data_IF_285835687852
#
_entry.id   IF_285835687852
#
_cell.length_a   1.000
_cell.length_b   1.000
_cell.length_c   1.000
_cell.angle_alpha   90.00
_cell.angle_beta   90.00
_cell.angle_gamma   90.00
#
_symmetry.space_group_name_H-M   'P 1'
#
loop_
_entity.id
_entity.type
_entity.pdbx_description
1 polymer ?
#
# COMPACT_ATOMS: atom_id res chain seq x y z
N UNK A 1 -11.01 1.60 -3.04
CA UNK A 1 -9.91 2.15 -2.46
C UNK A 1 -10.56 3.33 -1.06
N UNK A 2 -9.91 3.18 -0.41
CA UNK A 2 -9.72 4.24 0.64
C UNK A 2 -10.28 5.63 0.11
N UNK A 3 -10.84 6.24 0.52
CA UNK A 3 -10.37 7.88 -0.06
C UNK A 3 -11.16 9.15 1.26
N UNK A 4 -10.20 9.87 1.46
CA UNK A 4 -10.61 10.71 2.33
C UNK A 4 -11.64 12.10 1.50
N UNK A 5 -13.01 11.98 2.29
CA UNK A 5 -13.64 12.90 1.42
C UNK A 5 -13.40 14.10 2.01
N UNK A 6 -13.12 14.21 3.48
CA UNK A 6 -13.00 15.49 4.06
C UNK A 6 -12.98 15.46 5.79
N UNK A 7 -13.19 16.55 6.48
CA UNK A 7 -13.91 16.48 7.71
C UNK A 7 -14.37 17.46 7.93
N UNK A 8 -15.37 17.31 9.47
CA UNK A 8 -16.74 17.64 9.81
C UNK A 8 -16.45 17.91 11.35
N UNK A 9 -17.01 19.15 11.78
CA UNK A 9 -16.79 19.45 12.95
C UNK A 9 -17.55 18.49 14.51
N UNK A 10 -16.50 18.53 15.50
CA UNK A 10 -17.00 17.74 16.52
C UNK A 10 -17.41 18.85 17.60
N UNK A 11 -18.59 19.00 18.17
CA UNK A 11 -18.82 19.99 19.06
C UNK A 11 -17.83 19.93 20.64
N UNK A 12 -18.03 20.74 21.40
CA UNK A 12 -17.36 20.42 22.64
C UNK A 12 -17.97 19.58 23.69
N UNK A 13 -19.25 19.21 23.63
CA UNK A 13 -19.44 18.02 24.23
C UNK A 13 -19.54 16.31 23.58
N UNK A 14 -18.69 16.74 22.45
CA UNK A 14 -18.06 15.33 22.10
C UNK A 14 -19.35 15.04 21.10
N UNK A 15 -20.25 15.51 20.84
CA UNK A 15 -21.36 15.15 19.37
C UNK A 15 -20.96 15.58 17.96
N UNK A 16 -21.60 14.65 17.51
CA UNK A 16 -21.21 15.11 15.87
C UNK A 16 -22.52 15.06 14.63
N UNK A 17 -22.87 15.85 13.93
CA UNK A 17 -23.97 15.69 12.69
C UNK A 17 -23.83 15.88 11.74
N UNK A 18 -24.00 15.04 10.56
CA UNK A 18 -23.40 14.94 9.47
C UNK A 18 -24.09 14.45 8.21
N UNK A 19 -23.98 14.91 7.00
CA UNK A 19 -24.38 14.56 5.83
C UNK A 19 -24.13 13.75 5.35
N UNK A 20 -24.16 12.63 4.82
CA UNK A 20 -23.21 11.86 4.16
C UNK A 20 -23.92 11.19 3.00
N UNK A 21 -22.75 10.97 1.16
CA UNK A 21 -23.69 10.25 0.18
C UNK A 21 -24.01 8.99 0.51
N UNK A 22 -25.00 8.60 0.02
CA UNK A 22 -26.30 7.29 0.35
C UNK A 22 -25.32 6.55 -0.04
N UNK A 23 -25.64 5.13 -0.18
CA UNK A 23 -25.21 3.87 -0.71
C UNK A 23 -23.57 3.99 -0.84
N UNK A 24 -23.00 4.40 -0.24
CA UNK A 24 -21.57 4.01 0.12
C UNK A 24 -21.20 3.58 1.24
N UNK A 25 -20.17 2.61 1.58
CA UNK A 25 -19.30 2.36 2.83
C UNK A 25 -18.61 3.35 3.38
N UNK A 26 -18.62 4.42 4.93
CA UNK A 26 -17.99 5.18 5.21
C UNK A 26 -17.74 4.50 6.53
N UNK A 27 -16.02 4.77 6.70
CA UNK A 27 -15.13 4.52 8.38
C UNK A 27 -15.36 6.22 8.63
N UNK A 28 -14.84 6.28 10.28
CA UNK A 28 -14.46 7.40 10.63
C UNK A 28 -13.26 7.65 11.50
N UNK A 29 -12.50 8.65 11.42
CA UNK A 29 -11.11 8.56 12.28
C UNK A 29 -11.46 9.91 13.11
N UNK A 30 -11.75 9.67 14.65
CA UNK A 30 -11.60 10.80 15.21
C UNK A 30 -10.21 11.55 15.86
N UNK A 31 -10.42 12.68 15.57
CA UNK A 31 -9.33 13.77 15.17
C UNK A 31 -8.72 14.39 16.50
N UNK A 32 -8.23 14.42 17.18
CA UNK A 32 -7.36 15.56 18.18
C UNK A 32 -7.42 17.39 17.59
N UNK A 33 -7.38 18.33 18.64
CA UNK A 33 -6.79 19.76 17.97
C UNK A 33 -5.55 19.87 17.36
N UNK A 34 -4.87 18.69 16.60
CA UNK A 34 -3.47 18.75 16.11
C UNK A 34 -3.94 18.12 14.79
N UNK A 35 -5.07 17.75 14.68
CA UNK A 35 -5.36 16.72 13.53
C UNK A 35 -4.92 14.85 13.47
N UNK A 36 -4.18 14.96 14.71
CA UNK A 36 -3.67 13.55 15.21
C UNK A 36 -4.99 12.40 15.23
N UNK A 37 -4.89 11.39 14.98
CA UNK A 37 -5.63 10.70 15.05
C UNK A 37 -6.24 9.84 15.86
N UNK A 38 -6.97 10.29 16.77
CA UNK A 38 -7.23 9.45 18.51
C UNK A 38 -7.93 7.74 17.92
N UNK A 39 -8.74 7.97 17.40
CA UNK A 39 -8.97 6.81 17.27
C UNK A 39 -9.79 6.24 15.91
N UNK A 40 -9.73 5.16 14.90
CA UNK A 40 -10.10 4.75 13.74
C UNK A 40 -11.15 3.69 14.05
N UNK A 41 -12.53 3.45 12.91
CA UNK A 41 -13.41 2.65 13.08
C UNK A 41 -12.89 1.87 12.29
N UNK A 42 -12.70 0.48 12.35
CA UNK A 42 -12.06 -0.81 11.92
C UNK A 42 -13.47 -1.29 11.01
N UNK A 43 -14.74 -0.79 10.85
CA UNK A 43 -15.43 -1.44 10.45
C UNK A 43 -16.12 -0.07 9.36
N UNK A 44 -16.83 -0.65 8.90
CA UNK A 44 -17.84 0.73 7.42
C UNK A 44 -19.43 0.81 7.96
N UNK A 45 -20.20 1.94 7.27
CA UNK A 45 -21.22 1.72 7.74
C UNK A 45 -21.96 2.52 6.20
N UNK A 46 -23.41 2.39 6.35
CA UNK A 46 -23.85 2.73 4.98
C UNK A 46 -25.02 3.37 5.59
N UNK A 47 -25.76 4.58 4.63
CA UNK A 47 -26.94 4.87 5.16
C UNK A 47 -27.50 4.87 3.75
N UNK A 48 -29.32 4.77 3.90
CA UNK A 48 -29.56 4.89 2.57
C UNK A 48 -30.50 6.60 2.58
N UNK A 49 -30.81 6.32 1.33
CA UNK A 49 -31.25 7.87 1.07
C UNK A 49 -32.28 8.69 1.93
N UNK A 50 -32.12 9.72 2.53
CA UNK A 50 -32.96 9.78 3.49
C UNK A 50 -33.12 9.40 5.13
N UNK A 51 -32.13 8.29 5.41
CA UNK A 51 -32.25 7.04 6.75
C UNK A 51 -31.21 8.51 7.60
N UNK A 52 -31.93 8.61 8.63
CA UNK A 52 -30.99 8.94 9.67
C UNK A 52 -30.17 8.14 10.71
N UNK A 53 -28.98 7.90 11.01
CA UNK A 53 -28.73 6.72 11.77
C UNK A 53 -27.91 7.70 13.24
N UNK A 54 -28.07 7.02 14.16
CA UNK A 54 -27.32 7.31 15.69
C UNK A 54 -26.60 6.09 16.11
N UNK A 55 -25.09 6.62 16.69
CA UNK A 55 -24.69 5.75 17.51
C UNK A 55 -24.24 6.60 18.53
N UNK A 56 -24.33 5.76 19.78
CA UNK A 56 -23.76 6.28 21.37
C UNK A 56 -22.45 6.92 21.68
N UNK A 57 -21.46 6.12 20.55
CA UNK A 57 -20.28 6.69 20.85
C UNK A 57 -18.89 5.52 19.68
N UNK A 58 -18.19 5.81 19.62
CA UNK A 58 -17.16 5.11 18.98
C UNK A 58 -16.58 3.74 19.67
N UNK A 59 -16.96 3.21 18.93
CA UNK A 59 -17.18 1.70 19.30
C UNK A 59 -17.61 1.13 20.78
N UNK A 60 -18.78 1.84 20.98
CA UNK A 60 -20.39 1.39 22.08
C UNK A 60 -20.84 0.61 21.61
N UNK A 61 -21.02 -0.21 22.81
CA UNK A 61 -22.58 -1.26 22.65
C UNK A 61 -23.53 -1.12 21.51
N UNK A 62 -23.86 -1.64 20.35
CA UNK A 62 -24.67 -0.85 19.49
C UNK A 62 -26.31 -1.51 19.67
N UNK A 63 -26.72 -1.95 20.86
CA UNK A 63 -27.82 -2.30 21.57
C UNK A 63 -27.59 -1.71 22.90
N UNK A 64 -26.74 -0.69 23.78
CA UNK A 64 -26.43 0.11 24.52
C UNK A 64 -27.32 1.16 24.32
N UNK A 65 -28.44 1.81 25.08
CA UNK A 65 -28.88 3.08 24.88
C UNK A 65 -28.03 3.97 25.89
N UNK A 66 -27.55 5.42 25.42
CA UNK A 66 -26.98 6.47 25.44
C UNK A 66 -27.42 6.66 27.01
N UNK A 67 -26.92 6.98 28.02
CA UNK A 67 -27.21 6.91 29.07
C UNK A 67 -27.76 8.74 29.33
N UNK A 68 -28.70 8.76 29.80
CA UNK A 68 -30.06 9.78 30.26
C UNK A 68 -29.26 10.74 31.24
N UNK A 69 -28.71 11.29 30.47
CA UNK A 69 -27.72 12.21 31.30
C UNK A 69 -28.68 13.52 32.09
N UNK A 70 -29.45 13.53 32.64
CA UNK A 70 -30.51 14.60 33.00
C UNK A 70 -30.06 16.05 32.86
N UNK A 71 -28.71 15.56 33.45
CA UNK A 71 -27.57 17.36 33.16
C UNK A 71 -27.06 17.85 31.69
N UNK A 72 -27.02 17.49 30.76
CA UNK A 72 -26.46 17.00 29.45
C UNK A 72 -27.23 18.18 28.34
N UNK A 73 -28.39 18.14 28.78
CA UNK A 73 -29.20 18.48 27.96
C UNK A 73 -29.57 17.74 26.56
N UNK A 74 -30.34 18.15 25.49
CA UNK A 74 -30.11 18.12 23.69
C UNK A 74 -28.89 18.07 23.88
N UNK A 75 -27.86 17.48 22.75
CA UNK A 75 -26.52 17.75 22.10
C UNK A 75 -26.11 18.49 21.40
N UNK A 76 -25.50 19.57 21.30
CA UNK A 76 -25.28 20.71 20.50
C UNK A 76 -25.57 20.58 19.11
N UNK A 77 -24.82 19.43 18.69
CA UNK A 77 -25.08 18.99 17.28
C UNK A 77 -25.85 18.72 16.78
N UNK A 78 -27.21 18.22 17.40
CA UNK A 78 -28.63 18.00 16.99
C UNK A 78 -29.26 19.50 16.92
N UNK A 79 -28.35 20.80 17.36
CA UNK A 79 -29.59 22.00 17.58
C UNK A 79 -29.00 23.24 16.35
N UNK A 80 -28.28 22.16 15.37
CA UNK A 80 -28.36 22.65 13.82
C UNK A 80 -28.63 22.02 13.10
N UNK A 81 -28.52 22.05 11.57
CA UNK A 81 -28.73 21.60 10.48
C UNK A 81 -26.96 20.67 10.35
N UNK A 82 -26.99 18.64 9.75
CA UNK A 82 -26.21 18.54 9.20
C UNK A 82 -25.33 19.05 8.85
N UNK A 83 -23.83 18.72 9.56
CA UNK A 83 -22.75 19.20 8.16
C UNK A 83 -22.22 18.52 6.93
N UNK A 84 -21.76 19.25 6.44
CA UNK A 84 -21.37 18.78 5.05
C UNK A 84 -19.88 18.34 4.87
N UNK A 85 -19.32 17.21 4.84
CA UNK A 85 -18.03 16.97 4.54
C UNK A 85 -17.22 17.86 3.67
N UNK A 86 -15.98 18.53 4.31
CA UNK A 86 -15.46 19.69 3.56
C UNK A 86 -13.99 18.81 3.23
N UNK A 87 -14.22 18.77 1.81
CA UNK A 87 -12.23 18.48 1.37
C UNK A 87 -11.37 19.36 2.08
N UNK A 88 -10.15 18.27 2.30
CA UNK A 88 -9.46 19.17 2.78
C UNK A 88 -8.53 19.50 1.92
N UNK A 89 -7.84 20.75 1.82
CA UNK A 89 -6.87 21.36 0.98
C UNK A 89 -5.75 21.21 0.78
N UNK A 90 -5.42 20.46 -0.53
CA UNK A 90 -3.81 20.28 -0.81
C UNK A 90 -4.00 18.32 -0.56
N UNK A 91 -4.29 17.70 0.06
CA UNK A 91 -4.72 16.46 -0.28
C UNK A 91 -5.47 15.55 -0.86
N UNK A 92 -5.05 14.79 -1.99
CA UNK A 92 -6.07 14.12 -2.69
C UNK A 92 -7.09 13.13 -2.10
N UNK A 93 -8.25 12.95 -2.89
CA UNK A 93 -9.21 11.74 -2.55
C UNK A 93 -8.83 11.01 -2.36
N UNK A 94 -7.94 10.13 -3.40
CA UNK A 94 -7.17 8.93 -3.41
C UNK A 94 -6.01 9.36 -3.74
N UNK A 95 -5.38 8.41 -2.75
CA UNK A 95 -3.66 8.24 -2.46
C UNK A 95 -2.98 7.25 -3.46
N UNK A 96 -1.83 7.53 -4.07
CA UNK A 96 -0.95 6.74 -4.42
C UNK A 96 0.64 6.78 -4.42
N UNK A 97 0.90 5.88 -3.94
CA UNK A 97 2.59 5.57 -3.09
C UNK A 97 3.59 6.31 -4.25
N UNK A 98 3.61 6.10 -5.46
CA UNK A 98 4.68 6.57 -6.14
C UNK A 98 4.25 7.62 -6.46
N UNK A 99 3.25 8.40 -6.79
CA UNK A 99 2.99 9.79 -7.01
C UNK A 99 2.89 10.84 -6.03
N UNK A 100 1.74 10.42 -4.55
CA UNK A 100 1.89 11.07 -3.55
C UNK A 100 3.34 11.21 -2.99
N UNK A 101 3.70 10.05 -2.25
CA UNK A 101 4.85 9.74 -1.14
C UNK A 101 5.98 9.64 -1.65
N UNK A 102 6.39 9.07 -3.23
CA UNK A 102 7.79 8.50 -3.50
C UNK A 102 8.17 10.21 -3.14
N UNK A 103 8.36 11.21 -4.44
CA UNK A 103 8.25 12.51 -4.42
C UNK A 103 8.83 13.21 -2.87
N UNK A 104 8.68 12.77 -1.72
CA UNK A 104 8.42 13.22 -0.62
C UNK A 104 10.22 12.25 0.22
N UNK A 105 9.90 11.76 -0.50
CA UNK A 105 11.52 10.45 -0.16
C UNK A 105 12.61 11.06 -0.70
N UNK A 106 12.37 11.17 -2.08
CA UNK A 106 13.40 11.64 -3.23
C UNK A 106 13.68 12.39 -2.85
N UNK A 107 13.09 13.79 -2.31
CA UNK A 107 13.56 14.98 -1.70
C UNK A 107 14.12 15.21 -0.21
N UNK A 108 13.80 14.06 0.55
CA UNK A 108 14.26 14.27 2.10
C UNK A 108 14.89 12.62 2.57
N UNK A 109 15.13 12.00 1.86
CA UNK A 109 15.71 10.50 2.64
C UNK A 109 16.55 10.05 1.19
N UNK A 110 16.26 10.16 0.08
CA UNK A 110 16.67 9.19 -0.69
C UNK A 110 18.44 9.51 -1.26
N UNK A 111 18.66 10.88 -0.84
CA UNK A 111 20.66 11.14 -1.06
C UNK A 111 21.08 10.41 -0.31
N UNK A 112 20.22 9.49 1.19
CA UNK A 112 21.47 8.96 2.28
C UNK A 112 20.88 7.58 2.45
N UNK A 113 19.96 7.16 1.49
CA UNK A 113 19.27 6.08 1.58
C UNK A 113 18.72 5.55 0.64
N UNK A 114 19.88 4.85 -0.27
CA UNK A 114 19.91 4.50 -1.99
C UNK A 114 20.59 3.45 -2.17
N UNK A 115 20.67 3.61 -3.28
CA UNK A 115 21.87 1.93 -3.54
C UNK A 115 23.06 1.90 -3.71
N UNK A 116 23.19 3.14 -3.84
CA UNK A 116 25.14 3.68 -3.37
C UNK A 116 25.50 4.23 -2.03
N UNK A 117 24.34 4.69 -1.46
CA UNK A 117 24.77 5.44 -0.27
C UNK A 117 23.31 5.11 0.22
N UNK A 118 23.95 3.50 1.31
CA UNK A 118 22.77 2.55 1.51
C UNK A 118 23.03 2.60 3.33
N UNK A 119 22.78 4.21 3.79
CA UNK A 119 22.95 4.46 5.08
C UNK A 119 21.56 3.86 5.73
N UNK A 120 22.17 3.04 7.04
CA UNK A 120 20.89 2.21 7.72
C UNK A 120 20.46 1.22 7.34
N UNK A 121 21.19 0.77 5.75
CA UNK A 121 20.92 -0.62 5.75
C UNK A 121 19.77 -0.22 4.99
N UNK A 122 18.64 0.52 4.42
CA UNK A 122 17.88 0.84 3.89
C UNK A 122 18.21 1.36 2.28
N UNK A 123 16.85 0.85 1.32
CA UNK A 123 16.88 1.82 -0.12
C UNK A 123 15.30 2.43 -0.04
N UNK A 124 15.58 3.72 -0.06
CA UNK A 124 14.12 4.09 0.05
C UNK A 124 13.86 5.19 -1.49
N UNK A 125 14.49 4.64 -2.52
CA UNK A 125 14.32 4.87 -4.12
C UNK A 125 12.73 4.22 -3.98
N UNK A 126 12.29 4.78 -5.41
CA UNK A 126 11.45 4.48 -6.02
C UNK A 126 11.47 3.54 -7.20
N UNK A 127 12.72 3.13 -6.99
CA UNK A 127 13.38 1.74 -8.48
C UNK A 127 11.90 1.04 -8.13
N UNK A 128 12.05 0.07 -9.14
CA UNK A 128 10.79 -0.81 -9.03
C UNK A 128 11.87 -2.46 -8.56
N UNK A 129 11.08 -2.55 -7.71
CA UNK A 129 11.15 -4.14 -7.61
C UNK A 129 10.29 -5.05 -8.43
N UNK A 130 10.19 -6.39 -8.29
CA UNK A 130 9.08 -7.57 -8.65
C UNK A 130 7.74 -6.88 -8.93
N UNK A 131 7.23 -6.67 -7.88
CA UNK A 131 5.87 -5.96 -7.25
C UNK A 131 5.80 -4.52 -6.44
N UNK A 132 6.97 -3.84 -5.95
CA UNK A 132 6.57 -3.16 -5.10
C UNK A 132 8.04 -1.87 -5.80
N UNK A 133 7.88 -0.97 -5.31
CA UNK A 133 9.02 -0.07 -5.21
C UNK A 133 9.61 -0.22 -4.02
N UNK A 134 11.29 -0.45 -4.72
CA UNK A 134 12.07 -0.54 -2.71
C UNK A 134 11.69 0.07 -1.19
N UNK A 135 11.36 1.68 -1.70
CA UNK A 135 10.55 2.64 -0.50
C UNK A 135 9.70 2.13 0.25
N UNK A 136 8.41 1.78 -1.29
CA UNK A 136 7.26 1.35 -0.23
C UNK A 136 7.47 0.27 0.48
N UNK A 137 8.33 -1.12 0.21
CA UNK A 137 8.53 -2.13 0.41
C UNK A 137 9.23 -2.46 2.01
N UNK A 138 10.05 -1.56 1.95
CA UNK A 138 10.92 -1.52 2.54
C UNK A 138 10.33 -0.48 4.26
N UNK A 139 9.38 0.64 4.09
CA UNK A 139 8.81 1.23 4.76
C UNK A 139 7.95 0.13 4.95
N UNK A 140 7.24 -0.59 4.80
CA UNK A 140 6.16 -1.96 4.87
C UNK A 140 6.83 -3.05 6.31
N UNK A 141 8.15 -3.27 5.26
CA UNK A 141 8.92 -4.09 5.96
C UNK A 141 9.34 -4.00 7.79
N UNK A 142 9.89 -2.19 7.53
CA UNK A 142 10.09 -1.99 8.83
C UNK A 142 9.21 -1.57 9.43
N UNK A 143 8.23 -1.47 9.50
CA UNK A 143 6.73 -1.32 10.15
C UNK A 143 6.83 0.03 10.15
N UNK A 144 7.40 1.58 9.91
CA UNK A 144 7.46 2.47 9.75
C UNK A 144 6.02 3.36 9.76
N UNK A 145 5.05 2.78 8.90
CA UNK A 145 4.17 3.16 9.29
C UNK A 145 2.74 2.01 10.21
N UNK A 146 1.62 2.36 11.02
CA UNK A 146 1.22 1.46 11.53
C UNK A 146 -0.30 1.79 10.94
N UNK A 147 -1.15 0.95 9.61
CA UNK A 147 -2.28 0.84 9.13
C UNK A 147 -3.24 0.04 9.49
N UNK A 148 -2.87 -0.97 10.68
CA UNK A 148 -3.80 -2.12 11.04
C UNK A 148 -3.75 -3.41 10.20
N UNK A 149 -3.22 -3.22 9.09
CA UNK A 149 -3.35 -4.11 8.05
C UNK A 149 -3.45 -5.54 8.44
N UNK A 150 -4.36 -6.54 8.06
CA UNK A 150 -4.89 -7.62 8.61
C UNK A 150 -4.83 -7.94 9.67
N UNK A 151 -5.19 -7.03 10.57
CA UNK A 151 -5.30 -7.39 12.04
C UNK A 151 -6.49 -7.98 12.14
N UNK A 152 -7.00 -9.36 12.95
CA UNK A 152 -8.17 -10.00 13.77
C UNK A 152 -8.66 -9.20 14.60
N UNK A 153 -8.48 -8.31 15.20
CA UNK A 153 -8.60 -7.07 16.45
C UNK A 153 -8.88 -6.04 15.72
N UNK A 154 -10.77 -5.67 15.97
CA UNK A 154 -10.95 -4.45 15.22
C UNK A 154 -11.16 -3.75 16.32
N UNK A 155 -11.22 -3.30 17.43
CA UNK A 155 -11.32 -2.74 18.59
C UNK A 155 -10.10 -2.12 19.43
N UNK A 156 -9.16 -1.45 18.48
CA UNK A 156 -7.94 -1.14 19.01
C UNK A 156 -7.95 -0.21 20.20
N UNK A 157 -6.90 0.23 20.86
CA UNK A 157 -6.84 1.56 21.88
C UNK A 157 -7.03 2.56 20.90
N UNK A 158 -7.42 3.89 21.54
CA UNK A 158 -6.90 5.25 21.49
C UNK A 158 -5.79 4.89 20.84
N UNK A 159 -5.07 5.92 19.81
CA UNK A 159 -4.03 6.16 19.41
C UNK A 159 -2.92 5.04 19.09
N UNK A 160 -3.48 3.22 19.11
CA UNK A 160 -2.37 2.43 18.67
C UNK A 160 -2.05 1.78 17.12
N UNK A 161 -2.87 2.71 16.51
CA UNK A 161 -2.91 2.67 14.91
C UNK A 161 -2.79 4.16 14.15
N UNK A 162 -2.77 4.40 12.82
CA UNK A 162 -2.48 5.57 12.21
C UNK A 162 -1.57 6.37 12.54
N UNK A 163 -1.16 7.28 11.63
CA UNK A 163 -0.29 8.48 11.89
C UNK A 163 0.43 8.40 12.97
N UNK A 164 -0.05 8.66 14.01
CA UNK A 164 0.42 9.14 15.63
C UNK A 164 1.04 7.88 15.98
N UNK A 165 0.69 6.41 15.84
CA UNK A 165 1.96 5.10 16.14
C UNK A 165 2.99 5.06 15.28
N UNK A 166 2.88 6.05 14.07
CA UNK A 166 3.90 5.72 13.03
C UNK A 166 5.24 5.90 13.38
N UNK A 167 6.23 5.30 13.54
CA UNK A 167 7.93 5.83 13.24
C UNK A 167 7.79 7.19 12.46
N UNK A 168 7.21 6.30 11.14
CA UNK A 168 7.85 7.70 9.92
C UNK A 168 7.77 8.98 10.75
N UNK A 169 6.47 8.77 11.20
CA UNK A 169 6.34 10.76 11.52
C UNK A 169 6.93 11.00 12.27
N UNK A 170 7.26 10.49 13.32
CA UNK A 170 8.44 10.87 14.27
C UNK A 170 10.06 11.69 13.85
N UNK A 171 10.25 10.66 12.48
CA UNK A 171 11.54 11.14 11.40
C UNK A 171 10.90 12.59 10.83
N UNK A 172 9.86 12.53 10.37
CA UNK A 172 9.23 13.06 9.57
C UNK A 172 8.99 14.74 10.32
N UNK A 173 8.73 14.46 11.83
CA UNK A 173 8.54 15.64 12.46
C UNK A 173 9.94 16.08 13.04
N UNK A 174 11.31 15.61 13.01
CA UNK A 174 12.27 16.55 13.03
C UNK A 174 13.13 15.30 13.61
N UNK A 175 13.08 14.16 14.56
CA UNK A 175 13.39 12.91 15.14
C UNK A 175 14.81 12.42 14.28
N UNK A 176 15.21 12.90 13.24
CA UNK A 176 15.92 11.93 12.39
C UNK A 176 17.19 13.44 11.62
N UNK A 177 18.07 13.38 12.43
CA UNK A 177 18.88 13.89 11.94
C UNK A 177 18.64 15.56 11.50
N UNK A 178 18.75 16.07 10.54
CA UNK A 178 19.18 17.68 10.00
C UNK A 178 17.55 17.27 8.90
N UNK A 179 17.19 16.53 8.73
CA UNK A 179 15.76 16.35 8.40
C UNK A 179 14.58 17.34 8.56
N UNK A 180 14.22 18.34 7.09
CA UNK A 180 13.59 19.27 7.79
C UNK A 180 12.14 19.31 6.81
N UNK A 181 11.07 18.42 6.43
CA UNK A 181 9.66 18.01 6.04
C UNK A 181 8.97 19.24 6.18
N UNK A 182 8.23 19.87 5.10
CA UNK A 182 7.25 20.77 5.47
C UNK A 182 5.91 20.46 5.83
N UNK A 183 5.44 21.37 6.61
CA UNK A 183 4.14 20.94 6.92
C UNK A 183 2.79 20.40 5.73
N UNK A 184 2.68 20.69 4.66
CA UNK A 184 2.66 20.15 3.77
C UNK A 184 2.32 18.92 3.32
N UNK A 185 4.23 18.86 3.68
CA UNK A 185 4.32 17.30 2.90
C UNK A 185 3.65 16.16 3.70
N UNK A 186 4.60 16.70 5.30
CA UNK A 186 4.08 15.82 6.50
C UNK A 186 2.93 15.82 6.61
N UNK A 187 1.58 16.46 5.95
CA UNK A 187 0.24 16.31 6.04
C UNK A 187 -0.26 15.24 4.86
N UNK A 188 0.64 15.19 3.63
CA UNK A 188 0.46 14.22 2.27
C UNK A 188 0.34 12.82 3.43
N UNK A 189 2.02 12.88 4.33
CA UNK A 189 2.30 11.75 4.31
C UNK A 189 1.03 11.00 5.84
N UNK A 190 1.03 11.99 6.48
CA UNK A 190 -0.03 11.29 7.36
C UNK A 190 -1.41 10.87 6.84
N UNK A 191 -2.12 11.53 6.08
CA UNK A 191 -3.40 11.45 5.37
C UNK A 191 -3.32 10.00 4.37
N UNK A 192 -2.10 9.93 3.68
CA UNK A 192 -1.80 8.54 3.31
C UNK A 192 -1.54 7.39 4.05
N UNK A 193 -1.10 7.46 5.34
CA UNK A 193 -1.81 6.12 6.31
C UNK A 193 -2.37 6.57 6.84
N UNK A 194 -3.94 7.42 6.80
CA UNK A 194 -5.29 7.71 7.39
C UNK A 194 -5.91 6.82 6.63
N UNK A 195 -5.46 6.96 4.99
CA UNK A 195 -6.07 6.35 4.13
C UNK A 195 -5.91 4.51 3.79
N UNK A 196 -5.24 4.22 4.91
CA UNK A 196 -4.45 2.93 4.52
C UNK A 196 -3.18 2.48 4.19
N UNK A 197 -2.50 3.65 3.94
CA UNK A 197 -1.46 3.28 3.53
C UNK A 197 -1.27 3.04 1.66
N UNK A 198 -2.14 2.70 1.01
CA UNK A 198 -1.83 2.28 0.09
C UNK A 198 -0.96 2.46 -1.00
N UNK A 199 -0.41 1.37 -1.73
CA UNK A 199 0.24 1.29 -3.04
C UNK A 199 -0.23 2.22 -4.17
N UNK A 200 -1.44 1.20 -4.75
CA UNK A 200 -1.72 2.29 -6.00
C UNK A 200 -2.87 2.89 -5.55
N UNK A 201 -3.14 3.65 -6.45
CA UNK A 201 -4.61 4.80 -6.46
C UNK A 201 -5.54 4.40 -7.18
N UNK A 202 -5.57 2.97 -7.67
CA UNK A 202 -6.32 2.65 -8.70
C UNK A 202 -6.76 1.72 -8.63
N UNK A 203 -8.22 0.61 -9.40
CA UNK A 203 -8.12 -0.69 -9.12
C UNK A 203 -7.81 -1.42 -10.04
N UNK A 204 -7.33 -0.62 -11.36
CA UNK A 204 -6.78 -1.28 -12.00
C UNK A 204 -5.68 -1.80 -12.29
N UNK A 205 -4.84 -1.48 -11.17
CA UNK A 205 -3.49 -2.03 -11.10
C UNK A 205 -3.54 -3.43 -10.39
N UNK A 206 -4.50 -3.73 -9.85
CA UNK A 206 -4.95 -5.19 -9.38
C UNK A 206 -4.49 -6.30 -10.07
N UNK A 207 -3.35 -6.91 -9.51
CA UNK A 207 -2.85 -8.47 -9.99
C UNK A 207 -2.55 -8.48 -11.55
N UNK A 208 -1.79 -6.74 -11.76
CA UNK A 208 -1.54 -6.77 -12.86
C UNK A 208 0.34 -6.25 -12.85
N UNK A 209 0.96 -5.99 -14.03
CA UNK A 209 2.26 -5.71 -14.13
C UNK A 209 3.18 -6.23 -12.88
N UNK A 210 3.00 -7.71 -12.44
CA UNK A 210 3.97 -8.00 -11.62
C UNK A 210 4.57 -8.78 -12.07
N UNK A 211 6.12 -9.23 -11.26
CA UNK A 211 6.91 -10.43 -12.01
C UNK A 211 6.38 -11.15 -10.28
N UNK A 212 5.39 -12.24 -10.22
CA UNK A 212 5.65 -13.02 -9.26
C UNK A 212 4.34 -12.41 -8.42
N UNK A 213 3.10 -12.18 -9.37
CA UNK A 213 1.93 -11.43 -8.86
C UNK A 213 1.08 -12.58 -8.38
N UNK A 214 -0.34 -12.34 -8.31
CA UNK A 214 -1.12 -13.23 -7.61
C UNK A 214 -2.68 -12.83 -8.27
N UNK A 215 -2.90 -14.16 -9.03
CA UNK A 215 -4.27 -14.21 -9.59
C UNK A 215 -5.10 -15.67 -8.83
N UNK A 216 -5.85 -15.76 -8.51
CA UNK A 216 -7.44 -16.56 -7.62
C UNK A 216 -6.17 -17.40 -6.38
N UNK A 217 -5.13 -16.79 -6.04
CA UNK A 217 -4.14 -16.93 -4.89
C UNK A 217 -2.90 -18.15 -4.99
N UNK A 218 -3.13 -18.03 -6.32
CA UNK A 218 -1.73 -18.35 -7.47
C UNK A 218 -0.89 -17.49 -7.67
N UNK A 219 0.68 -17.90 -7.60
CA UNK A 219 1.49 -16.99 -8.10
C UNK A 219 1.32 -17.05 -9.86
N UNK A 220 1.46 -16.29 -10.53
CA UNK A 220 1.68 -15.98 -11.74
C UNK A 220 2.58 -14.88 -11.86
N UNK A 221 3.18 -14.92 -13.57
CA UNK A 221 4.04 -14.25 -13.97
C UNK A 221 5.31 -14.77 -13.51
N UNK A 222 5.93 -16.04 -13.18
CA UNK A 222 6.73 -16.02 -12.59
C UNK A 222 8.18 -16.82 -13.61
N UNK A 223 9.18 -16.67 -12.98
CA UNK A 223 10.12 -16.78 -13.78
C UNK A 223 11.30 -18.15 -13.99
N UNK A 224 11.18 -18.61 -12.92
CA UNK A 224 11.88 -19.77 -12.80
C UNK A 224 12.17 -20.32 -13.81
N UNK A 225 11.57 -20.97 -15.41
CA UNK A 225 11.56 -21.46 -16.22
C UNK A 225 12.21 -20.29 -17.08
N UNK A 226 12.83 -18.90 -16.80
CA UNK A 226 13.35 -18.11 -17.92
C UNK A 226 15.08 -19.07 -17.99
N UNK A 227 15.49 -19.23 -19.06
CA UNK A 227 16.91 -19.67 -19.13
C UNK A 227 17.82 -18.27 -18.22
N UNK A 228 17.75 -16.99 -18.30
CA UNK A 228 18.27 -16.37 -17.26
C UNK A 228 17.86 -16.80 -16.03
N UNK A 229 17.46 -16.71 -15.12
CA UNK A 229 16.91 -17.06 -14.28
C UNK A 229 17.56 -18.74 -13.74
N UNK A 230 17.53 -19.88 -14.61
CA UNK A 230 18.22 -20.53 -14.51
C UNK A 230 19.89 -20.31 -14.08
N UNK A 231 20.47 -19.97 -14.82
CA UNK A 231 21.76 -20.04 -15.04
C UNK A 231 22.56 -18.79 -13.57
N UNK A 232 21.27 -17.82 -13.13
CA UNK A 232 21.23 -16.74 -12.10
C UNK A 232 20.80 -17.75 -10.84
N UNK A 233 20.07 -18.60 -10.71
CA UNK A 233 19.84 -19.50 -9.59
C UNK A 233 21.10 -20.63 -9.26
N UNK A 234 21.98 -20.93 -10.31
CA UNK A 234 22.99 -22.06 -10.35
C UNK A 234 24.08 -21.17 -9.97
N UNK A 235 24.36 -20.04 -10.02
CA UNK A 235 25.45 -18.79 -9.60
C UNK A 235 25.09 -18.57 -8.08
N UNK A 236 23.99 -18.34 -7.76
CA UNK A 236 23.54 -17.93 -6.46
C UNK A 236 23.62 -19.36 -5.63
N UNK A 237 23.03 -20.52 -5.89
CA UNK A 237 23.33 -21.48 -4.96
C UNK A 237 25.07 -22.11 -5.08
N UNK A 238 25.52 -21.89 -6.02
CA UNK A 238 27.27 -21.93 -6.16
C UNK A 238 27.71 -21.01 -5.00
N UNK A 239 27.44 -19.32 -5.59
CA UNK A 239 28.48 -18.72 -4.83
C UNK A 239 27.81 -18.15 -3.25
N UNK A 240 26.84 -18.14 -3.15
CA UNK A 240 26.14 -17.98 -2.21
C UNK A 240 25.70 -19.05 -0.81
N UNK A 241 25.56 -19.95 -1.19
CA UNK A 241 25.05 -21.06 -0.37
C UNK A 241 25.75 -21.30 1.20
N UNK A 242 27.17 -20.92 1.00
CA UNK A 242 27.87 -20.94 2.19
C UNK A 242 27.66 -20.20 3.25
N UNK A 243 27.13 -19.07 3.32
CA UNK A 243 26.58 -18.35 4.09
C UNK A 243 25.28 -17.87 3.86
N UNK A 244 24.44 -18.20 2.89
CA UNK A 244 23.00 -18.26 3.28
C UNK A 244 22.18 -19.40 3.10
N UNK A 245 22.96 -20.35 3.54
CA UNK A 245 21.84 -21.38 4.27
C UNK A 245 20.83 -21.52 5.38
N UNK A 246 20.11 -22.79 5.81
CA UNK A 246 19.19 -22.82 6.48
C UNK A 246 17.99 -21.83 6.81
N UNK A 247 17.90 -21.13 7.89
CA UNK A 247 17.07 -19.63 8.32
C UNK A 247 17.38 -18.39 7.30
N UNK A 248 18.73 -18.63 6.57
CA UNK A 248 18.94 -17.45 5.79
C UNK A 248 18.85 -17.47 4.37
N UNK A 249 18.04 -18.48 3.72
CA UNK A 249 18.25 -18.61 2.52
C UNK A 249 17.24 -17.15 1.95
N UNK A 250 18.23 -16.92 0.52
CA UNK A 250 18.05 -15.87 -0.45
C UNK A 250 17.13 -16.16 -1.29
N UNK A 251 16.52 -15.40 -2.38
CA UNK A 251 15.77 -15.58 -3.60
C UNK A 251 16.61 -15.63 -4.52
N UNK A 252 16.46 -17.50 -5.06
CA UNK A 252 17.05 -18.16 -6.38
C UNK A 252 16.67 -17.33 -7.56
N UNK A 253 15.37 -16.83 -7.91
CA UNK A 253 14.61 -16.31 -8.67
C UNK A 253 14.09 -14.49 -8.21
N UNK A 254 13.48 -14.16 -9.34
CA UNK A 254 12.81 -12.79 -9.44
C UNK A 254 11.05 -12.96 -8.71
N UNK A 255 10.24 -14.26 -8.75
CA UNK A 255 9.22 -14.48 -8.19
C UNK A 255 9.58 -15.29 -6.98
N UNK A 256 10.89 -15.64 -6.41
CA UNK A 256 10.73 -16.32 -5.32
C UNK A 256 10.79 -16.13 -3.95
N UNK A 257 9.61 -16.12 -3.57
CA UNK A 257 9.19 -15.33 -1.76
C UNK A 257 10.09 -16.28 -0.52
N UNK A 258 10.37 -17.50 -1.08
CA UNK A 258 11.11 -18.63 -0.11
C UNK A 258 9.82 -18.35 0.96
N UNK A 259 9.09 -18.91 0.73
CA UNK A 259 7.88 -19.10 1.75
C UNK A 259 7.17 -17.88 3.08
N UNK A 260 7.86 -17.01 2.73
CA UNK A 260 7.61 -15.48 3.23
C UNK A 260 6.32 -14.93 2.55
N UNK A 261 5.64 -15.29 3.78
CA UNK A 261 3.76 -14.52 3.20
C UNK A 261 4.05 -13.02 2.81
N UNK A 262 3.99 -12.25 1.91
CA UNK A 262 3.76 -10.86 1.74
C UNK A 262 2.92 -10.15 2.27
N UNK A 263 1.45 -11.20 2.43
CA UNK A 263 0.60 -10.66 3.07
C UNK A 263 0.44 -10.49 4.70
N UNK A 264 0.53 -11.53 5.39
CA UNK A 264 1.42 -11.60 6.64
C UNK A 264 2.55 -12.11 6.83
N UNK A 265 3.23 -11.24 6.94
CA UNK A 265 4.74 -11.18 7.12
C UNK A 265 4.49 -11.57 8.81
N UNK A 266 5.30 -12.75 9.31
CA UNK A 266 6.39 -13.00 10.48
C UNK A 266 7.07 -11.88 10.72
N UNK A 267 7.18 -10.94 12.00
CA UNK A 267 8.02 -9.75 11.73
C UNK A 267 9.23 -10.14 12.53
N UNK A 268 9.53 -11.59 12.85
CA UNK A 268 10.69 -11.96 13.62
C UNK A 268 11.46 -12.91 12.52
N UNK A 269 10.42 -12.99 11.31
CA UNK A 269 11.32 -14.17 10.52
C UNK A 269 12.43 -13.58 9.70
N UNK A 270 13.53 -13.96 9.97
CA UNK A 270 15.46 -13.46 9.28
C UNK A 270 14.91 -13.38 7.57
N UNK A 271 14.48 -13.69 7.19
CA UNK A 271 13.75 -13.97 5.65
C UNK A 271 13.64 -12.90 4.90
N UNK A 272 12.46 -11.98 6.18
CA UNK A 272 12.60 -10.81 5.46
C UNK A 272 13.28 -10.11 5.36
N UNK A 273 14.37 -9.58 5.74
CA UNK A 273 15.88 -8.74 5.24
C UNK A 273 15.88 -8.78 3.48
N UNK A 274 15.96 -9.80 2.91
CA UNK A 274 16.19 -10.65 1.90
C UNK A 274 15.75 -10.96 0.95
N UNK A 275 14.15 -10.32 1.02
CA UNK A 275 12.88 -10.56 0.40
C UNK A 275 13.28 -10.22 -1.30
N UNK A 276 12.81 -10.45 -2.08
CA UNK A 276 12.80 -10.59 -3.58
C UNK A 276 12.56 -8.79 -4.18
N UNK A 277 11.93 -8.43 -3.27
CA UNK A 277 11.70 -6.93 -3.06
C UNK A 277 12.50 -6.22 -3.05
N UNK A 278 13.60 -6.36 -1.92
CA UNK A 278 14.69 -5.71 -1.44
C UNK A 278 15.67 -5.85 -2.46
N UNK A 279 15.78 -7.25 -2.95
CA UNK A 279 17.47 -7.56 -3.69
C UNK A 279 17.42 -7.64 -4.78
N UNK A 280 16.24 -7.55 -5.74
CA UNK A 280 16.52 -6.94 -6.97
C UNK A 280 15.97 -5.82 -7.39
N UNK A 281 16.91 -4.93 -8.31
CA UNK A 281 15.89 -3.37 -8.42
C UNK A 281 16.11 -3.96 -10.26
N UNK A 282 14.86 -3.80 -10.48
CA UNK A 282 14.38 -3.76 -12.58
C UNK A 282 14.57 -2.70 -12.64
N UNK A 283 14.46 -1.57 -12.39
CA UNK A 283 14.77 -0.39 -12.71
C UNK A 283 15.77 -0.08 -13.23
N UNK A 284 17.17 -0.51 -12.16
CA UNK A 284 18.24 -0.31 -12.36
C UNK A 284 19.26 -1.55 -12.05
N UNK A 285 19.06 -2.99 -12.52
CA UNK A 285 19.96 -3.88 -12.55
C UNK A 285 21.10 -3.97 -11.82
N UNK A 286 21.78 -3.18 -12.14
CA UNK A 286 23.43 -3.24 -11.16
C UNK A 286 23.81 -2.91 -10.36
N UNK A 287 22.01 -2.16 -10.00
CA UNK A 287 22.31 -1.54 -8.42
C UNK A 287 21.28 -2.60 -7.51
N UNK A 288 21.10 -3.63 -7.87
CA UNK A 288 20.50 -4.64 -7.08
C UNK A 288 21.32 -5.17 -6.15
N UNK A 289 20.55 -5.36 -5.01
CA UNK A 289 21.80 -5.47 -3.80
C UNK A 289 22.26 -6.90 -3.73
N UNK A 290 21.32 -7.96 -4.54
CA UNK A 290 22.00 -9.48 -4.69
C UNK A 290 23.40 -9.41 -5.65
N UNK A 291 23.70 -7.88 -6.59
CA UNK A 291 25.12 -7.78 -6.92
C UNK A 291 26.00 -6.92 -6.01
N UNK A 292 25.41 -6.04 -5.41
CA UNK A 292 25.97 -4.80 -4.80
C UNK A 292 26.61 -5.16 -3.19
N UNK A 293 25.69 -6.41 -2.75
CA UNK A 293 26.18 -6.86 -1.70
C UNK A 293 27.63 -7.65 -1.82
N UNK A 294 27.48 -9.00 -2.85
CA UNK A 294 28.97 -9.58 -2.44
C UNK A 294 30.06 -8.95 -3.77
N UNK A 295 29.14 -7.49 -4.52
CA UNK A 295 31.11 -7.31 -4.90
C UNK A 295 32.02 -6.31 -4.34
N UNK A 296 33.18 -6.51 -4.80
CA UNK A 296 34.11 -5.74 -4.25
C UNK A 296 33.66 -4.09 -3.93
N UNK A 297 34.57 -3.47 -2.74
CA UNK A 297 34.16 -2.11 -2.74
C UNK A 297 34.70 -1.44 -3.49
N UNK A 298 35.95 -1.61 -3.97
CA UNK A 298 36.81 -1.11 -5.36
C UNK A 298 36.37 -1.24 -6.67
N UNK A 299 35.20 -2.31 -6.76
CA UNK A 299 34.86 -2.58 -7.67
C UNK A 299 33.41 -1.73 -7.80
N UNK A 300 32.79 -0.61 -6.92
CA UNK A 300 31.98 -0.30 -6.90
C UNK A 300 30.78 -1.12 -5.99
N UNK A 301 31.05 -2.11 -5.37
CA UNK A 301 30.10 -2.85 -4.70
C UNK A 301 30.10 -2.61 -3.46
N UNK A 302 29.50 -2.95 -2.29
CA UNK A 302 29.27 -3.02 -0.80
C UNK A 302 30.34 -3.81 -0.02
N UNK A 303 30.84 -4.67 -0.84
CA UNK A 303 31.51 -5.72 -0.01
C UNK A 303 31.38 -6.29 1.16
N UNK A 304 29.91 -6.67 0.90
CA UNK A 304 29.07 -7.25 2.35
C UNK A 304 29.56 -8.29 2.88
N UNK A 305 29.04 -9.01 1.54
CA UNK A 305 29.12 -10.93 1.28
C UNK A 305 30.98 -11.33 1.22
N UNK A 306 31.15 -12.23 2.23
CA UNK A 306 33.00 -12.32 1.88
C UNK A 306 32.72 -14.37 2.28
N UNK A 307 33.25 -14.23 1.72
CA UNK A 307 34.15 -15.76 1.71
C UNK A 307 36.10 -15.80 1.82
N UNK A 308 36.13 -16.13 2.99
CA UNK A 308 37.46 -16.53 3.54
C UNK A 308 38.37 -14.88 3.39
N UNK A 309 37.44 -13.86 4.36
CA UNK A 309 37.95 -12.62 4.16
C UNK A 309 38.27 -12.25 2.80
N UNK A 310 37.45 -12.50 1.40
CA UNK A 310 37.83 -12.03 0.34
C UNK A 310 36.62 -11.81 -0.20
N UNK A 311 35.82 -10.48 -1.00
CA UNK A 311 34.51 -10.43 -1.76
C UNK A 311 34.02 -11.78 -2.70
N UNK A 312 32.80 -12.24 -2.48
CA UNK A 312 32.33 -12.88 -3.11
C UNK A 312 32.45 -12.98 -5.28
N UNK A 313 32.67 -11.55 -5.40
CA UNK A 313 33.16 -11.53 -6.69
C UNK A 313 34.09 -10.08 -6.34
N UNK A 314 35.09 -10.39 -7.13
CA UNK A 314 36.36 -9.11 -7.45
C UNK A 314 35.90 -8.30 -8.16
N UNK A 315 35.41 -8.59 -8.99
CA UNK A 315 34.62 -7.41 -10.40
C UNK A 315 33.93 -7.66 -11.06
N UNK A 316 32.74 -7.05 -11.65
CA UNK A 316 31.50 -7.05 -12.09
C UNK A 316 32.05 -7.76 -13.62
N UNK A 317 32.53 -8.24 -13.92
CA UNK A 317 33.33 -9.22 -15.14
C UNK A 317 33.52 -10.43 -14.99
N UNK A 318 33.12 -11.30 -13.55
CA UNK A 318 32.78 -12.96 -13.11
C UNK A 318 31.79 -13.35 -13.93
N UNK A 319 31.77 -14.48 -14.40
CA UNK A 319 31.00 -14.64 -15.08
C UNK A 319 29.83 -15.17 -14.40
N UNK A 320 29.84 -15.50 -13.41
CA UNK A 320 28.50 -15.92 -12.36
C UNK A 320 28.03 -14.08 -12.18
N UNK A 321 28.29 -13.17 -11.47
CA UNK A 321 27.75 -12.01 -11.54
C UNK A 321 26.96 -11.20 -12.43
N UNK A 322 27.64 -11.98 -14.15
CA UNK A 322 26.78 -11.75 -15.33
C UNK A 322 25.69 -12.87 -15.48
N UNK A 323 25.59 -13.80 -15.00
CA UNK A 323 24.30 -14.48 -15.14
C UNK A 323 23.47 -14.16 -14.30
N UNK A 324 23.54 -13.69 -12.55
CA UNK A 324 22.80 -13.40 -11.92
C UNK A 324 22.06 -11.62 -12.45
N UNK A 325 23.20 -10.74 -12.77
CA UNK A 325 22.82 -9.84 -13.83
C UNK A 325 21.90 -9.59 -15.02
N UNK A 326 22.03 -10.87 -15.91
CA UNK A 326 21.67 -11.02 -16.90
C UNK A 326 19.63 -11.60 -16.28
N UNK A 327 20.02 -11.78 -15.21
CA UNK A 327 18.11 -12.64 -14.76
C UNK A 327 17.86 -11.00 -14.18
N UNK A 328 18.31 -9.83 -13.58
CA UNK A 328 17.73 -8.94 -13.59
C UNK A 328 17.60 -8.51 -14.31
N UNK A 329 18.25 -8.15 -15.55
CA UNK A 329 18.15 -7.55 -16.73
C UNK A 329 16.71 -7.60 -17.53
N UNK A 330 16.60 -9.37 -17.40
CA UNK A 330 15.30 -9.87 -18.35
C UNK A 330 14.71 -9.44 -17.46
N UNK A 331 14.14 -9.83 -16.03
CA UNK A 331 13.24 -9.21 -15.47
C UNK A 331 12.85 -7.27 -16.20
N UNK A 332 14.31 -6.26 -16.06
CA UNK A 332 13.98 -5.17 -16.49
C UNK A 332 12.98 -5.14 -17.85
N UNK A 333 13.21 -5.68 -18.64
CA UNK A 333 12.62 -6.19 -19.85
C UNK A 333 10.77 -6.56 -19.65
N UNK A 334 11.07 -7.78 -19.47
CA UNK A 334 9.60 -8.13 -19.15
C UNK A 334 8.54 -7.13 -18.24
N UNK A 335 9.42 -6.48 -17.08
CA UNK A 335 8.56 -5.23 -16.40
C UNK A 335 8.26 -3.89 -17.48
N UNK A 336 8.92 -4.03 -18.16
CA UNK A 336 8.44 -2.99 -19.48
C UNK A 336 7.71 -3.40 -20.58
N UNK A 337 6.78 -4.91 -20.60
CA UNK A 337 6.28 -5.20 -21.31
C UNK A 337 5.16 -5.80 -20.98
N UNK A 338 5.58 -6.17 -19.56
CA UNK A 338 3.90 -6.03 -18.51
C UNK A 338 3.70 -5.36 -17.80
N UNK A 339 4.16 -3.93 -17.93
CA UNK A 339 4.19 -2.57 -17.15
C UNK A 339 3.20 -2.61 -15.81
N UNK A 340 3.84 -1.56 -14.79
CA UNK A 340 3.22 -1.44 -13.40
C UNK A 340 1.98 -0.40 -14.16
N UNK A 341 1.10 -0.10 -13.04
CA UNK A 341 0.25 1.19 -13.00
C UNK A 341 1.07 2.44 -13.06
N UNK A 342 2.19 2.47 -12.52
CA UNK A 342 3.05 3.74 -12.36
C UNK A 342 4.31 3.39 -13.32
N UNK A 343 3.94 3.01 -14.84
CA UNK A 343 4.35 3.08 -15.79
C UNK A 343 3.47 3.74 -17.19
N UNK A 344 4.65 4.72 -17.83
CA UNK A 344 3.67 4.68 -19.40
C UNK A 344 2.82 4.03 -20.23
N UNK A 345 2.40 4.26 -20.34
CA UNK A 345 0.84 2.84 -21.40
C UNK A 345 0.94 1.39 -21.23
N UNK A 346 0.75 1.74 -18.96
CA UNK A 346 -0.02 0.44 -18.78
C UNK A 346 -1.38 0.43 -19.13
N UNK A 347 -1.73 -0.76 -19.25
CA UNK A 347 -2.84 -1.63 -19.37
C UNK A 347 -3.43 -2.06 -18.55
N UNK A 348 -4.70 -2.05 -17.90
CA UNK A 348 -5.17 -2.74 -17.04
C UNK A 348 -5.68 -3.99 -17.39
N UNK A 349 -6.08 -5.09 -16.39
CA UNK A 349 -6.52 -6.29 -16.83
C UNK A 349 -7.70 -6.37 -17.20
N UNK A 350 -7.97 -7.25 -18.42
CA UNK A 350 -9.12 -7.67 -18.97
C UNK A 350 -10.12 -7.65 -18.15
N UNK A 351 -10.37 -8.24 -16.91
CA UNK A 351 -11.26 -8.32 -16.33
C UNK A 351 -11.87 -6.80 -15.15
N UNK A 352 -10.90 -6.01 -15.05
CA UNK A 352 -11.16 -4.40 -14.83
C UNK A 352 -11.83 -4.16 -15.99
N UNK A 353 -11.56 -3.98 -17.48
CA UNK A 353 -12.09 -3.50 -18.49
C UNK A 353 -13.28 -4.18 -18.54
N UNK A 354 -13.64 -5.06 -18.25
CA UNK A 354 -14.98 -5.98 -18.48
C UNK A 354 -15.86 -5.61 -17.32
N UNK A 355 -15.10 -5.54 -16.10
CA UNK A 355 -16.83 -4.70 -14.80
C UNK A 355 -16.78 -3.30 -15.38
N UNK A 356 -15.90 -2.59 -15.69
CA UNK A 356 -15.89 -0.96 -16.07
C UNK A 356 -16.97 -1.15 -17.12
N UNK A 357 -16.89 -1.89 -18.38
CA UNK A 357 -17.75 -2.17 -19.52
C UNK A 357 -19.50 -2.97 -18.69
N UNK A 358 -19.64 -3.52 -18.26
CA UNK A 358 -20.76 -4.13 -17.40
C UNK A 358 -21.67 -2.57 -16.67
N UNK A 359 -20.28 -2.32 -15.98
CA UNK A 359 -21.12 -1.09 -15.17
C UNK A 359 -21.27 0.46 -15.91
N UNK A 360 -21.55 0.03 -17.46
CA UNK A 360 -22.08 1.34 -18.07
C UNK A 360 -20.60 2.53 -17.92
N UNK A 361 -19.42 2.46 -17.08
CA UNK A 361 -18.62 3.72 -17.23
C UNK A 361 -17.27 3.26 -18.65
N UNK A 362 -17.30 2.64 -18.71
CA UNK A 362 -16.67 2.10 -20.46
C UNK A 362 -17.94 2.00 -21.93
N UNK A 363 -17.51 2.20 -22.42
CA UNK A 363 -18.22 1.66 -23.87
C UNK A 363 -18.10 0.74 -23.86
N UNK A 364 -19.22 -0.29 -24.28
CA UNK A 364 -19.08 -2.07 -24.51
C UNK A 364 -18.63 -2.65 -25.45
N UNK A 365 -18.15 -1.98 -27.08
CA UNK A 365 -17.40 -2.11 -27.71
C UNK A 365 -16.09 -1.60 -27.95
N UNK A 366 -15.73 -1.37 -26.64
CA UNK A 366 -13.96 -0.82 -26.69
C UNK A 366 -13.54 -1.67 -26.97
N UNK A 367 -12.23 -1.52 -27.65
CA UNK A 367 -11.08 -2.29 -27.69
C UNK A 367 -10.67 -3.15 -26.41
N UNK A 368 -10.12 -4.48 -25.95
CA UNK A 368 -9.82 -4.64 -24.46
C UNK A 368 -7.99 -4.36 -24.52
N UNK A 369 -7.86 -4.06 -25.34
CA UNK A 369 -6.29 -3.54 -25.69
C UNK A 369 -6.01 -2.44 -25.62
N UNK A 370 -6.67 -1.31 -25.98
CA UNK A 370 -6.92 0.32 -25.73
C UNK A 370 -6.07 0.47 -24.13
N UNK A 371 -5.17 2.14 -24.52
CA UNK A 371 -4.88 2.26 -23.02
C UNK A 371 -6.24 3.29 -22.78
N UNK A 372 -6.39 3.01 -21.07
CA UNK A 372 -7.31 4.03 -20.43
C UNK A 372 -6.81 3.99 -19.32
N UNK A 373 -7.53 6.02 -19.49
CA UNK A 373 -7.35 5.99 -17.80
C UNK A 373 -8.07 5.80 -16.94
N UNK A 374 -7.30 4.72 -16.00
CA UNK A 374 -8.06 3.89 -14.89
C UNK A 374 -8.02 4.56 -14.61
N UNK A 375 -7.74 6.14 -13.81
CA UNK A 375 -7.64 6.85 -12.49
C UNK A 375 -9.17 7.44 -12.61
N UNK A 376 -9.24 8.18 -14.10
CA UNK A 376 -10.72 8.88 -14.62
C UNK A 376 -11.57 7.92 -14.52
N UNK A 377 -11.84 6.69 -15.05
CA UNK A 377 -12.75 5.88 -15.26
C UNK A 377 -12.98 5.01 -13.95
N UNK A 378 -11.88 4.44 -12.80
CA UNK A 378 -12.67 4.92 -11.35
C UNK A 378 -13.11 5.86 -10.88
N UNK A 379 -12.79 6.78 -11.22
CA UNK A 379 -13.74 8.44 -10.56
C UNK A 379 -15.11 8.28 -10.91
N UNK A 380 -15.13 8.26 -12.30
CA UNK A 380 -16.69 7.80 -13.30
C UNK A 380 -17.62 6.98 -12.33
N UNK A 381 -16.77 5.54 -11.86
CA UNK A 381 -16.74 4.65 -11.42
C UNK A 381 -17.65 5.29 -9.84
N UNK A 382 -17.26 6.04 -9.34
CA UNK A 382 -16.99 5.94 -7.73
C UNK A 382 -18.19 7.22 -7.81
N UNK A 383 -18.65 8.09 -8.51
CA UNK A 383 -19.35 8.91 -8.64
C UNK A 383 -20.82 8.87 -9.38
N UNK A 384 -20.76 7.44 -9.90
CA UNK A 384 -22.01 6.77 -10.38
C UNK A 384 -22.92 6.40 -9.45
N UNK A 385 -23.97 7.02 -9.52
CA UNK A 385 -25.47 6.19 -8.64
C UNK A 385 -25.27 4.79 -9.43
N UNK A 386 -25.32 3.91 -8.22
CA UNK A 386 -25.72 2.43 -9.36
C UNK A 386 -27.11 2.13 -8.87
N UNK A 387 -27.81 2.36 -9.60
CA UNK A 387 -29.16 2.26 -9.25
C UNK A 387 -29.84 0.87 -9.13
N UNK A 388 -28.73 -0.25 -9.81
CA UNK A 388 -29.16 -1.83 -9.77
C UNK A 388 -28.81 -2.85 -8.28
N UNK A 389 -27.61 -2.05 -8.02
CA UNK A 389 -27.65 -3.31 -6.75
C UNK A 389 -28.27 -3.42 -5.83
N UNK A 390 -29.41 -3.61 -6.34
CA UNK A 390 -30.57 -4.31 -5.42
C UNK A 390 -30.78 -5.42 -5.86
N UNK A 391 -30.44 -5.85 -6.92
CA UNK A 391 -30.69 -7.38 -7.66
C UNK A 391 -29.85 -8.39 -7.33
N UNK A 392 -29.25 -8.54 -6.24
CA UNK A 392 -28.73 -9.59 -5.40
C UNK A 392 -29.15 -10.22 -4.65
N UNK A 393 -30.48 -9.97 -3.87
CA UNK A 393 -31.27 -10.60 -2.95
C UNK A 393 -32.22 -11.49 -3.94
N UNK A 394 -32.47 -13.01 -3.92
CA UNK A 394 -33.34 -13.25 -4.52
C UNK A 394 -34.21 -13.25 -4.10
N UNK A 395 -35.90 -12.48 -5.11
CA UNK A 395 -36.75 -12.46 -4.48
C UNK A 395 -37.41 -13.37 -4.05
N UNK A 396 -37.59 -14.08 -2.91
CA UNK A 396 -38.10 -14.70 -1.81
C UNK A 396 -37.89 -14.46 -0.51
N UNK A 397 -38.61 -13.55 -0.29
CA UNK A 397 -39.08 -13.66 0.77
C UNK A 397 -40.34 -12.64 1.12
N UNK A 398 -41.57 -13.33 1.24
CA UNK A 398 -42.52 -12.81 1.78
C UNK A 398 -42.97 -12.28 3.30
N UNK A 399 -42.62 -10.43 3.10
CA UNK A 399 -43.00 -9.61 3.67
C UNK A 399 -44.48 -10.21 4.29
N UNK A 400 -44.90 -11.03 5.45
CA UNK A 400 -45.88 -10.96 6.06
C UNK A 400 -45.68 -10.22 6.86
N UNK A 401 -46.56 -8.97 7.18
CA UNK A 401 -47.34 -8.11 8.06
C UNK A 401 -47.53 -8.53 9.39
N UNK A 402 -46.14 -8.27 10.42
CA UNK A 402 -46.83 -7.82 11.79
C UNK A 402 -46.81 -6.69 12.15
N UNK A 403 -48.20 -6.84 12.56
CA UNK A 403 -48.66 -5.23 13.25
C UNK A 403 -48.31 -5.61 14.92
N UNK A 404 -47.45 -4.93 15.86
CA UNK A 404 -47.83 -4.63 16.99
C UNK A 404 -48.68 -3.34 17.48
#
# INVERSE_FOLDING_TARGET
MERVLGTVPVEPDGSAYMELPALRSFFFVALDGNDDSVKRMQSFLTVMPGETTSCVGCHEHRTKTPENRSSMGTLAALKREPSRVEPIEGIPDVFEFPRDIQPILDKHCVECHNSDRYDGGVNLTGDRGPMFSHSYYTLTYLREFIDGRDNPESNLAPRSIGSVASPLMKKIAGDHYDVKVSPSEARMVRFWIEAGAPYPGTYGALGSGMIGGYYENRQVNTDFEWEPTKAASAAIRQRCISCHGGEKVIPVALSDEREVSFWRPDPDDPRLRMTRHLVFNLSRPEKSLMLMAPLAKDAGGHGFCKVDGAPVFADARDPDYQKILAMCREGKKELEKIKRFDMPGFVPPAGYVSEMKRYGILPADLPGDIEIDVYATDRKYSEKEHPDDVSCCPRNSVLRRWRI
#
